data_IF_990205473103
#
_entry.id   IF_990205473103
#
_cell.length_a   1.000
_cell.length_b   1.000
_cell.length_c   1.000
_cell.angle_alpha   90.00
_cell.angle_beta   90.00
_cell.angle_gamma   90.00
#
_symmetry.space_group_name_H-M   'P 1'
#
loop_
_entity.id
_entity.type
_entity.pdbx_description
1 polymer ?
#
# COMPACT_ATOMS: atom_id res chain seq x y z
N UNK A 1 -14.90 10.52 -19.83
CA UNK A 1 -13.63 10.56 -20.13
C UNK A 1 -12.70 9.93 -19.47
N UNK A 2 -12.94 9.93 -18.11
CA UNK A 2 -12.71 9.35 -16.85
C UNK A 2 -12.62 7.28 -17.28
N UNK A 3 -14.19 7.42 -17.34
CA UNK A 3 -14.75 6.11 -17.81
C UNK A 3 -14.12 5.32 -18.70
N UNK A 4 -13.57 6.01 -20.04
CA UNK A 4 -12.92 4.95 -21.28
C UNK A 4 -11.34 4.77 -20.56
N UNK A 5 -10.29 5.61 -19.61
CA UNK A 5 -9.79 5.30 -18.76
C UNK A 5 -9.66 4.09 -17.75
N UNK A 6 -10.53 3.78 -17.70
CA UNK A 6 -11.27 2.70 -16.52
C UNK A 6 -11.42 1.92 -17.49
N UNK A 7 -11.99 1.96 -18.54
CA UNK A 7 -12.55 0.27 -19.52
C UNK A 7 -11.36 -0.06 -20.07
N UNK A 8 -10.23 0.89 -20.28
CA UNK A 8 -9.00 -0.04 -20.86
C UNK A 8 -8.28 -0.35 -19.97
N UNK A 9 -8.08 -0.60 -18.22
CA UNK A 9 -7.54 -0.65 -17.63
C UNK A 9 -8.08 -2.26 -17.07
N UNK A 10 -9.43 -1.90 -17.19
CA UNK A 10 -10.57 -2.97 -16.54
C UNK A 10 -10.28 -4.08 -18.12
N UNK A 11 -10.85 -3.80 -19.22
CA UNK A 11 -10.07 -4.77 -20.24
C UNK A 11 -9.26 -5.74 -20.00
N UNK A 12 -7.52 -4.77 -19.81
CA UNK A 12 -6.29 -5.42 -19.46
C UNK A 12 -6.22 -6.06 -17.95
N UNK A 13 -6.84 -5.74 -17.61
CA UNK A 13 -7.30 -7.18 -16.16
C UNK A 13 -7.68 -8.02 -16.39
N UNK A 14 -9.28 -8.01 -17.23
CA UNK A 14 -9.47 -9.30 -17.78
C UNK A 14 -9.26 -10.10 -18.39
N UNK A 15 -8.11 -9.53 -19.41
CA UNK A 15 -7.38 -10.27 -20.56
C UNK A 15 -6.17 -11.47 -18.83
N UNK A 16 -6.14 -10.62 -18.40
CA UNK A 16 -4.67 -11.69 -16.99
C UNK A 16 -5.85 -12.55 -16.64
N UNK A 17 -6.96 -12.09 -16.05
CA UNK A 17 -7.63 -12.91 -15.25
C UNK A 17 -8.49 -14.26 -15.78
N UNK A 18 -8.91 -14.29 -17.52
CA UNK A 18 -9.16 -15.33 -17.73
C UNK A 18 -8.00 -16.31 -18.61
N UNK A 19 -7.07 -16.14 -18.14
CA UNK A 19 -5.76 -16.70 -18.11
C UNK A 19 -5.89 -17.84 -16.88
N UNK A 20 -6.23 -17.44 -16.00
CA UNK A 20 -5.77 -17.65 -14.35
C UNK A 20 -7.14 -18.04 -14.41
N UNK A 21 -8.13 -18.07 -14.78
CA UNK A 21 -9.43 -18.73 -14.16
C UNK A 21 -9.41 -18.26 -12.51
N UNK A 22 -9.01 -17.15 -11.91
CA UNK A 22 -9.54 -17.02 -10.37
C UNK A 22 -10.54 -16.32 -10.66
N UNK A 23 -11.33 -16.53 -9.17
CA UNK A 23 -12.56 -16.15 -8.77
C UNK A 23 -12.32 -14.91 -7.97
N UNK A 24 -11.26 -14.21 -8.96
CA UNK A 24 -11.18 -12.99 -8.31
C UNK A 24 -11.92 -11.72 -8.83
N UNK A 25 -12.78 -11.44 -8.25
CA UNK A 25 -13.93 -10.24 -8.95
C UNK A 25 -12.73 -9.24 -9.40
N UNK A 26 -13.04 -8.36 -10.75
CA UNK A 26 -12.47 -7.37 -10.95
C UNK A 26 -12.34 -5.92 -10.59
N UNK A 27 -13.51 -5.95 -10.08
CA UNK A 27 -14.01 -4.79 -9.30
C UNK A 27 -12.64 -4.27 -7.67
N UNK A 28 -12.44 -6.07 -7.24
CA UNK A 28 -11.79 -6.03 -6.26
C UNK A 28 -10.57 -5.92 -6.08
N UNK A 29 -10.03 -6.19 -7.58
CA UNK A 29 -8.87 -5.76 -8.16
C UNK A 29 -8.60 -4.47 -8.21
N UNK A 30 -9.11 -3.84 -8.94
CA UNK A 30 -9.42 -2.80 -9.45
C UNK A 30 -8.81 -1.38 -8.20
N UNK A 31 -9.90 -2.11 -6.80
CA UNK A 31 -10.09 -1.22 -5.83
C UNK A 31 -8.63 -1.21 -5.33
N UNK A 32 -8.28 -2.58 -4.96
CA UNK A 32 -6.86 -2.55 -4.33
C UNK A 32 -6.20 -1.53 -5.23
N UNK A 33 -6.07 -2.13 -6.05
CA UNK A 33 -4.60 -1.11 -7.32
C UNK A 33 -4.87 0.02 -6.65
N UNK A 34 -6.04 1.11 -7.27
CA UNK A 34 -6.14 1.90 -6.59
C UNK A 34 -5.78 2.65 -5.50
N UNK A 35 -6.15 1.68 -4.27
CA UNK A 35 -5.87 2.16 -2.65
C UNK A 35 -4.41 2.48 -2.75
N UNK A 36 -3.65 1.18 -3.74
CA UNK A 36 -2.42 1.13 -3.06
C UNK A 36 -1.36 2.30 -4.10
N UNK A 37 -2.05 2.42 -5.16
CA UNK A 37 -1.47 3.45 -5.98
C UNK A 37 -0.98 4.91 -5.73
N UNK A 38 -1.99 5.09 -4.85
CA UNK A 38 -2.44 6.62 -4.23
C UNK A 38 -0.61 6.99 -3.42
N UNK A 39 -0.14 8.14 -3.64
CA UNK A 39 1.39 8.30 -3.40
C UNK A 39 1.83 8.27 -2.19
N UNK A 40 0.40 9.27 -1.22
CA UNK A 40 0.59 8.78 0.27
C UNK A 40 0.76 7.52 0.93
N UNK A 41 -0.19 6.50 0.33
CA UNK A 41 -0.49 5.04 0.38
C UNK A 41 0.46 4.08 0.55
N UNK A 42 0.61 4.62 -0.99
CA UNK A 42 2.14 3.95 -1.78
C UNK A 42 3.76 3.61 -0.59
N UNK A 43 3.46 4.84 -0.16
CA UNK A 43 4.95 5.12 0.96
C UNK A 43 5.00 4.64 2.16
N UNK A 44 3.51 4.93 2.42
CA UNK A 44 2.94 4.06 3.91
C UNK A 44 3.61 2.27 3.67
N UNK A 45 3.08 1.78 2.40
CA UNK A 45 2.95 0.54 2.31
C UNK A 45 4.27 -0.09 2.18
N UNK A 46 4.77 0.96 1.55
CA UNK A 46 6.38 0.70 1.19
C UNK A 46 7.31 0.43 2.14
N UNK A 47 7.15 1.35 3.30
CA UNK A 47 7.53 1.72 5.11
C UNK A 47 7.11 0.79 5.71
N UNK A 48 6.49 0.13 5.80
CA UNK A 48 5.62 -1.14 6.43
C UNK A 48 6.78 -2.50 5.91
N UNK A 49 6.93 -2.47 4.76
CA UNK A 49 7.75 -3.65 4.62
C UNK A 49 8.67 -3.99 5.45
N UNK A 50 9.37 -2.78 5.92
CA UNK A 50 10.89 -3.04 6.84
C UNK A 50 10.31 -3.32 7.86
N UNK A 51 9.04 -2.50 8.69
CA UNK A 51 8.93 -2.39 10.33
C UNK A 51 7.32 -2.59 10.53
N UNK A 52 6.77 -2.49 11.56
CA UNK A 52 5.64 -2.09 12.21
C UNK A 52 5.73 -1.00 12.29
N UNK A 53 4.83 -0.09 12.40
CA UNK A 53 4.92 1.25 12.62
C UNK A 53 3.16 1.86 13.38
N UNK A 54 3.81 2.70 13.81
CA UNK A 54 1.92 3.27 14.52
C UNK A 54 2.08 4.66 14.01
N UNK A 55 1.23 5.60 14.04
CA UNK A 55 1.08 6.29 13.08
C UNK A 55 1.48 7.78 13.63
N UNK A 56 1.83 7.99 14.73
CA UNK A 56 2.81 9.23 14.93
C UNK A 56 4.07 9.36 14.50
N UNK A 57 4.54 8.09 14.27
CA UNK A 57 5.93 7.83 13.30
C UNK A 57 5.38 8.09 11.84
N UNK A 58 4.43 7.90 11.23
CA UNK A 58 4.35 8.01 9.77
C UNK A 58 4.08 9.87 10.23
N UNK A 59 3.92 10.32 10.92
CA UNK A 59 3.73 11.37 10.94
C UNK A 59 4.75 12.18 10.86
N UNK A 60 6.03 11.91 11.67
CA UNK A 60 7.01 12.53 12.16
C UNK A 60 7.83 12.28 10.37
N UNK A 61 8.00 11.33 9.86
CA UNK A 61 9.04 10.63 9.17
C UNK A 61 8.16 11.22 7.80
N UNK A 62 7.24 10.97 7.38
CA UNK A 62 6.56 11.63 6.38
C UNK A 62 5.93 13.49 6.11
N UNK A 63 5.87 13.88 7.25
CA UNK A 63 5.72 14.79 7.28
C UNK A 63 4.18 15.25 6.74
N UNK A 64 3.63 14.33 6.96
CA UNK A 64 2.05 14.76 6.77
C UNK A 64 1.07 14.85 8.12
N UNK A 65 0.31 15.50 8.18
CA UNK A 65 -0.91 15.63 9.47
C UNK A 65 -1.28 14.02 9.62
N UNK A 66 -1.45 13.71 11.12
CA UNK A 66 -1.94 12.48 11.72
C UNK A 66 -3.22 12.48 10.80
N UNK A 67 -4.05 13.19 10.78
CA UNK A 67 -5.53 13.16 10.35
C UNK A 67 -5.46 12.61 8.91
N UNK A 68 -4.08 12.58 8.22
CA UNK A 68 -4.12 12.12 6.99
C UNK A 68 -3.63 10.95 7.13
N UNK A 69 -2.90 10.73 8.17
CA UNK A 69 -2.31 9.54 8.15
C UNK A 69 -3.33 8.61 8.27
N UNK A 70 -3.95 8.84 9.14
CA UNK A 70 -5.20 7.90 9.98
C UNK A 70 -6.32 7.74 8.90
N UNK A 71 -6.71 8.40 8.14
CA UNK A 71 -7.29 8.09 6.86
C UNK A 71 -6.80 7.20 6.04
N UNK A 72 -5.81 7.32 5.66
CA UNK A 72 -5.12 6.20 4.55
C UNK A 72 -4.78 5.11 5.25
N UNK A 73 -4.39 4.97 6.45
CA UNK A 73 -4.52 3.82 6.96
C UNK A 73 -5.54 3.03 6.98
N UNK A 74 -6.88 3.63 7.53
CA UNK A 74 -7.94 3.00 7.51
C UNK A 74 -8.36 2.57 5.95
N UNK A 75 -8.40 3.12 4.76
CA UNK A 75 -8.33 2.60 3.54
C UNK A 75 -7.80 1.73 3.38
N UNK A 76 -6.00 1.52 3.64
CA UNK A 76 -5.23 0.34 3.16
C UNK A 76 -5.96 -0.87 3.96
N UNK A 77 -6.05 -0.61 5.34
CA UNK A 77 -6.94 -1.95 6.25
C UNK A 77 -8.29 -1.91 5.41
N UNK A 78 -9.01 -1.03 5.01
CA UNK A 78 -10.20 -1.96 4.22
C UNK A 78 -9.95 -2.78 3.01
N UNK A 79 -8.93 -2.09 2.57
CA UNK A 79 -8.29 -2.99 1.00
C UNK A 79 -8.01 -4.26 1.42
N UNK A 80 -7.65 -4.91 2.97
CA UNK A 80 -6.90 -5.89 3.04
C UNK A 80 -5.33 -6.00 3.31
N UNK A 81 -4.82 -4.75 2.62
CA UNK A 81 -3.55 -4.82 2.80
C UNK A 81 -2.44 -4.28 3.84
N UNK A 82 -3.38 -3.88 4.96
CA UNK A 82 -2.21 -3.49 6.33
C UNK A 82 -3.41 -3.74 7.08
N UNK A 83 -2.70 -4.49 8.83
CA UNK A 83 -3.75 -4.86 9.56
C UNK A 83 -2.81 -4.18 10.64
N UNK A 84 -3.77 -3.90 12.01
CA UNK A 84 -3.50 -3.12 13.17
C UNK A 84 -3.26 -4.19 14.33
N UNK A 85 -2.38 -4.16 15.27
CA UNK A 85 -2.48 -4.73 16.51
C UNK A 85 -2.12 -3.45 17.87
N UNK A 86 -2.98 -3.54 18.82
CA UNK A 86 -2.50 -2.75 19.86
C UNK A 86 -1.16 -3.41 20.58
N UNK A 87 -0.21 -2.48 20.98
CA UNK A 87 1.18 -2.83 21.86
C UNK A 87 1.19 -2.15 23.12
N UNK A 88 2.43 -2.17 23.43
CA UNK A 88 2.64 -1.56 24.65
C UNK A 88 3.81 -0.78 24.21
N UNK A 89 3.89 0.82 23.99
CA UNK A 89 4.83 1.59 23.44
C UNK A 89 5.80 2.02 24.90
N UNK A 90 6.82 1.68 25.24
CA UNK A 90 7.49 1.70 26.52
C UNK A 90 8.22 3.48 26.23
N UNK A 91 8.72 4.37 27.24
CA UNK A 91 9.54 5.42 26.98
C UNK A 91 10.36 4.88 28.68
N UNK A 92 11.34 5.35 28.56
CA UNK A 92 12.32 5.06 29.41
C UNK A 92 12.13 6.29 31.01
N UNK A 93 10.86 7.40 30.08
CA UNK A 93 10.52 8.80 31.38
C UNK A 93 8.95 8.34 31.22
N UNK A 94 8.35 7.71 31.11
CA UNK A 94 6.91 7.59 30.55
C UNK A 94 5.88 6.37 31.05
N UNK A 95 5.20 6.14 31.52
CA UNK A 95 4.09 4.90 31.81
C UNK A 95 3.89 4.54 30.23
N UNK A 96 3.71 2.94 30.04
CA UNK A 96 3.71 2.19 28.83
C UNK A 96 2.58 2.94 28.51
N UNK A 97 2.48 3.05 27.38
CA UNK A 97 0.67 3.42 26.50
C UNK A 97 0.73 2.69 25.65
N UNK A 98 -0.57 2.41 25.49
CA UNK A 98 -1.21 1.22 24.25
C UNK A 98 -0.95 1.80 23.39
N UNK A 99 -0.32 1.73 22.08
CA UNK A 99 -0.40 1.93 20.54
C UNK A 99 -0.61 1.25 19.57
N UNK A 100 -1.25 1.58 18.46
CA UNK A 100 -1.86 1.03 17.58
C UNK A 100 -0.93 0.75 16.76
N UNK A 101 0.03 -0.55 16.63
CA UNK A 101 0.73 -0.84 15.77
C UNK A 101 0.25 -1.27 14.27
N UNK A 102 0.67 -0.70 13.43
CA UNK A 102 0.68 -1.53 11.97
C UNK A 102 1.26 -2.12 11.05
N UNK A 103 0.98 -3.14 10.23
CA UNK A 103 2.02 -4.00 9.60
C UNK A 103 1.23 -4.54 8.22
N UNK A 104 2.17 -4.82 7.48
CA UNK A 104 1.49 -5.56 6.33
C UNK A 104 0.90 -6.86 6.50
N UNK A 105 -0.53 -6.64 5.64
CA UNK A 105 -0.58 -8.20 5.61
C UNK A 105 -0.25 -8.89 4.53
N UNK A 106 -0.29 -10.33 4.23
CA UNK A 106 0.45 -11.17 3.81
C UNK A 106 -0.14 -10.82 2.18
N UNK A 107 -1.10 -9.95 1.63
CA UNK A 107 -1.48 -9.71 0.88
C UNK A 107 -0.29 -8.58 0.38
N UNK A 108 -0.78 -7.67 1.05
CA UNK A 108 -0.22 -6.32 1.11
C UNK A 108 1.53 -6.27 1.23
N UNK A 109 1.98 -7.69 1.36
CA UNK A 109 3.86 -7.90 1.42
C UNK A 109 3.52 -8.60 0.03
N UNK A 110 2.80 -9.10 -0.61
CA UNK A 110 2.61 -9.40 -1.81
C UNK A 110 2.75 -8.53 -3.30
N UNK A 111 1.99 -7.51 -3.11
CA UNK A 111 1.37 -6.42 -3.51
C UNK A 111 3.02 -5.87 -3.63
N UNK A 112 3.43 -5.31 -2.13
CA UNK A 112 4.49 -4.05 -2.41
C UNK A 112 5.80 -4.93 -3.21
N UNK A 113 5.80 -5.99 -3.08
CA UNK A 113 6.83 -7.03 -3.97
C UNK A 113 6.73 -6.62 -5.06
N UNK A 114 5.84 -6.94 -5.24
CA UNK A 114 5.39 -7.07 -7.28
C UNK A 114 5.67 -5.11 -7.71
N UNK A 115 5.13 -4.52 -6.94
CA UNK A 115 5.37 -3.12 -7.00
C UNK A 115 6.64 -2.91 -7.61
N UNK A 116 7.23 -2.88 -6.25
CA UNK A 116 8.85 -2.83 -6.36
C UNK A 116 9.34 -3.49 -7.30
N UNK A 117 9.49 -4.83 -7.50
CA UNK A 117 9.72 -5.39 -8.81
C UNK A 117 9.31 -4.46 -9.82
N UNK A 118 8.32 -4.26 -10.85
CA UNK A 118 7.46 -3.68 -12.04
C UNK A 118 8.81 -1.91 -11.52
N UNK A 119 8.70 -1.10 -11.01
CA UNK A 119 9.37 0.08 -10.55
C UNK A 119 10.52 -0.09 -10.95
N UNK A 120 11.71 -1.33 -10.25
CA UNK A 120 12.98 -1.30 -10.58
C UNK A 120 13.27 -1.56 -11.69
N UNK A 121 12.19 -2.51 -12.67
CA UNK A 121 12.58 -2.81 -13.85
C UNK A 121 13.00 -1.68 -14.70
N UNK A 122 11.40 -0.72 -14.54
CA UNK A 122 11.18 0.32 -15.23
C UNK A 122 12.14 1.48 -15.14
N UNK A 123 12.87 1.98 -14.01
CA UNK A 123 13.59 2.87 -13.84
C UNK A 123 15.33 2.35 -14.52
N UNK A 124 15.03 0.96 -14.46
CA UNK A 124 16.42 0.11 -14.99
C UNK A 124 16.62 0.43 -16.57
N UNK A 125 15.13 0.21 -17.40
CA UNK A 125 14.65 0.87 -18.97
C UNK A 125 14.82 2.64 -19.31
N UNK A 126 14.65 3.04 -18.12
CA UNK A 126 14.70 4.54 -18.31
C UNK A 126 16.49 4.71 -18.51
N UNK A 127 17.13 4.53 -17.48
CA UNK A 127 18.12 4.45 -17.18
C UNK A 127 19.28 3.70 -18.43
N UNK A 128 18.48 2.94 -19.18
CA UNK A 128 19.74 2.14 -20.19
C UNK A 128 19.04 3.25 -21.36
N UNK A 129 18.01 3.91 -21.82
CA UNK A 129 17.46 4.40 -22.64
C UNK A 129 17.75 5.72 -22.95
N UNK A 130 18.67 6.28 -22.22
CA UNK A 130 19.17 7.53 -22.16
C UNK A 130 20.90 7.94 -22.85
N UNK A 131 20.83 6.34 -23.92
CA UNK A 131 22.43 7.03 -24.61
C UNK A 131 21.63 7.60 -25.74
#
# INVERSE_FOLDING_TARGET
MLLRKNNIFRDMILSILDKKRDKVKINDIYEIIYVATHPIRLNILIRLESEKVYASNLEVIMKVDRKVISFHLSRLEKAGLVTSEYGLKTSSKTRPMAVRYYSLTTEGRKLVKKLQSILSDYIIALANSKD
#
